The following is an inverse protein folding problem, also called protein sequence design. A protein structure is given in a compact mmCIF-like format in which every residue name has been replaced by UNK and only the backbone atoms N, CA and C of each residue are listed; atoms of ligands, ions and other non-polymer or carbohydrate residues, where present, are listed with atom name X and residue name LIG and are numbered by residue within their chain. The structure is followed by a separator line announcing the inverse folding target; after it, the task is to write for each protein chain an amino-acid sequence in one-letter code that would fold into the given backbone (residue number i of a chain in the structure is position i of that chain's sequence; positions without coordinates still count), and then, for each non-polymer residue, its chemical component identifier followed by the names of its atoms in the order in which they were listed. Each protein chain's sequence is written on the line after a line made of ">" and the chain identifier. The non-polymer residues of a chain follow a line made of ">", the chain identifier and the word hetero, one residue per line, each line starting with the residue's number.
data_IF_059463220564
#
_entry.id   IF_059463220564
#
_cell.length_a   1.000
_cell.length_b   1.000
_cell.length_c   1.000
_cell.angle_alpha   90.00
_cell.angle_beta   90.00
_cell.angle_gamma   90.00
#
_symmetry.space_group_name_H-M   'P 1'
#
loop_
_entity.id
_entity.type
_entity.pdbx_description
1 polymer ?
#
# COMPACT_ATOMS: atom_id res chain seq x y z
N UNK A 1 -0.37 33.81 -7.53
CA UNK A 1 0.77 33.23 -7.16
C UNK A 1 0.69 32.04 -6.49
N UNK A 2 0.89 30.58 -7.30
CA UNK A 2 0.50 29.91 -6.03
C UNK A 2 2.51 29.58 -5.57
N UNK A 3 2.29 29.47 -4.27
CA UNK A 3 3.17 29.02 -3.78
C UNK A 3 3.74 27.98 -3.95
N UNK A 4 4.98 27.27 -4.08
CA UNK A 4 5.64 26.40 -5.08
C UNK A 4 6.00 25.46 -3.54
N UNK A 5 5.35 24.21 -4.07
CA UNK A 5 5.61 23.15 -3.01
C UNK A 5 6.71 22.67 -2.76
N UNK A 6 7.61 22.98 -1.67
CA UNK A 6 9.43 22.27 -1.63
C UNK A 6 8.88 20.73 -1.00
N UNK A 7 9.26 19.95 -1.79
CA UNK A 7 9.51 18.41 -2.03
C UNK A 7 10.77 18.73 -1.29
N UNK A 8 10.86 18.15 -0.04
CA UNK A 8 12.04 17.86 0.65
C UNK A 8 12.82 16.53 0.14
N UNK A 9 13.63 16.26 -1.06
CA UNK A 9 14.53 15.20 -1.25
C UNK A 9 15.58 14.85 -0.16
N UNK A 10 15.50 14.11 0.77
CA UNK A 10 16.95 13.91 1.30
C UNK A 10 17.46 13.04 0.72
N UNK A 11 19.08 13.10 -0.05
CA UNK A 11 20.00 13.01 -0.62
C UNK A 11 19.95 10.91 -0.15
N UNK A 12 20.29 10.56 -1.55
CA UNK A 12 20.59 9.01 -0.99
C UNK A 12 21.73 8.62 -0.29
N UNK A 13 22.24 9.47 -0.40
CA UNK A 13 23.66 9.15 0.97
C UNK A 13 23.70 9.80 2.72
N UNK A 14 23.09 8.54 3.05
CA UNK A 14 22.75 8.95 4.35
C UNK A 14 21.91 7.97 4.98
N UNK A 15 21.97 6.27 4.50
CA UNK A 15 21.29 5.71 5.39
C UNK A 15 22.44 4.99 6.57
N UNK A 16 22.32 5.71 7.68
CA UNK A 16 23.47 5.27 8.78
C UNK A 16 22.45 5.52 10.16
N UNK A 17 21.51 4.50 10.07
CA UNK A 17 21.16 3.40 11.50
C UNK A 17 19.92 2.81 10.64
N UNK A 18 20.21 1.26 10.67
CA UNK A 18 19.79 -0.02 10.77
C UNK A 18 19.90 -0.63 11.85
N UNK A 19 20.16 -0.62 13.03
CA UNK A 19 19.97 -1.85 14.13
C UNK A 19 19.30 -2.75 13.58
N UNK A 20 19.90 -3.76 13.34
CA UNK A 20 19.95 -5.24 12.99
C UNK A 20 18.63 -5.88 14.57
N UNK A 21 17.33 -5.55 14.20
CA UNK A 21 16.39 -6.02 15.38
C UNK A 21 15.86 -7.41 14.30
N UNK A 22 16.15 -8.61 14.59
CA UNK A 22 15.65 -9.82 14.67
C UNK A 22 14.34 -9.92 14.83
N UNK A 23 13.50 -9.70 13.94
CA UNK A 23 11.61 -9.63 14.20
C UNK A 23 11.32 -10.52 13.31
N UNK A 24 11.10 -11.66 13.83
CA UNK A 24 10.24 -13.00 12.99
C UNK A 24 9.47 -12.50 11.65
N UNK A 25 9.32 -13.49 10.44
CA UNK A 25 8.90 -13.14 10.10
C UNK A 25 6.97 -12.81 10.26
N UNK A 26 6.77 -11.59 9.30
CA UNK A 26 5.31 -11.15 9.35
C UNK A 26 4.58 -12.19 8.50
N UNK A 27 3.21 -12.91 9.38
CA UNK A 27 2.64 -13.74 8.35
C UNK A 27 1.48 -13.51 7.30
N UNK A 28 2.37 -12.62 5.95
CA UNK A 28 1.70 -11.86 5.22
C UNK A 28 0.75 -12.10 4.11
N UNK A 29 0.51 -13.66 4.31
CA UNK A 29 -0.59 -14.53 3.06
C UNK A 29 -1.45 -14.89 3.90
N UNK A 30 -1.48 -14.85 4.88
CA UNK A 30 -2.56 -15.56 6.23
C UNK A 30 -3.75 -14.88 6.20
N UNK A 31 -3.92 -13.65 5.68
CA UNK A 31 -5.11 -12.80 6.34
C UNK A 31 -6.05 -12.33 5.64
N UNK A 32 -5.64 -12.62 4.47
CA UNK A 32 -6.75 -11.87 3.23
C UNK A 32 -7.50 -13.61 3.08
N UNK A 33 -6.99 -14.37 2.53
CA UNK A 33 -8.18 -16.20 2.76
C UNK A 33 -9.08 -16.28 3.78
N UNK A 34 -8.52 -16.09 5.13
CA UNK A 34 -9.56 -15.62 6.56
C UNK A 34 -10.14 -15.29 6.92
N UNK A 35 -10.56 -14.07 5.71
CA UNK A 35 -11.65 -13.12 6.60
C UNK A 35 -12.51 -13.02 5.45
N UNK A 36 -12.37 -13.42 4.24
CA UNK A 36 -14.06 -13.84 3.67
C UNK A 36 -14.60 -15.13 3.80
N UNK A 37 -13.99 -16.03 4.03
CA UNK A 37 -14.39 -17.17 5.48
C UNK A 37 -15.77 -16.59 6.12
N UNK A 38 -15.37 -15.19 7.16
CA UNK A 38 -15.28 -15.26 8.65
C UNK A 38 -17.36 -14.92 8.09
N UNK A 39 -17.74 -14.47 6.95
CA UNK A 39 -19.22 -14.31 6.29
C UNK A 39 -19.43 -15.77 6.61
N UNK A 40 -18.81 -16.99 6.01
CA UNK A 40 -19.81 -18.55 6.04
C UNK A 40 -19.58 -18.85 7.43
N UNK A 41 -19.13 -18.76 8.21
CA UNK A 41 -18.62 -18.52 9.58
C UNK A 41 -20.29 -18.44 10.40
N UNK A 42 -20.64 -19.10 11.04
CA UNK A 42 -22.08 -19.00 12.03
C UNK A 42 -21.93 -18.44 13.24
N UNK A 43 -23.06 -18.03 14.18
CA UNK A 43 -22.57 -16.72 15.21
C UNK A 43 -21.81 -17.35 16.19
N UNK A 44 -22.06 -18.18 16.29
CA UNK A 44 -21.26 -18.93 17.30
C UNK A 44 -19.88 -19.16 16.92
N UNK A 45 -19.35 -19.66 15.85
CA UNK A 45 -17.93 -19.62 15.32
C UNK A 45 -17.42 -18.20 15.43
N UNK A 46 -18.20 -17.17 14.41
CA UNK A 46 -17.89 -15.81 14.98
C UNK A 46 -17.43 -15.35 16.51
N UNK A 47 -17.87 -15.98 17.12
CA UNK A 47 -17.62 -15.12 18.94
C UNK A 47 -16.52 -16.05 18.97
N UNK A 48 -16.06 -17.22 18.89
CA UNK A 48 -15.23 -18.09 19.19
C UNK A 48 -13.82 -18.04 18.11
N UNK A 49 -13.90 -17.16 17.68
CA UNK A 49 -12.52 -16.70 16.57
C UNK A 49 -12.43 -15.34 17.16
N UNK A 50 -13.60 -14.66 17.42
CA UNK A 50 -13.11 -13.30 17.92
C UNK A 50 -12.77 -13.22 19.44
N UNK A 51 -13.27 -14.57 20.15
CA UNK A 51 -12.19 -14.70 21.89
C UNK A 51 -11.22 -15.45 21.73
N UNK A 52 -11.12 -15.85 20.57
CA UNK A 52 -9.40 -16.32 20.36
C UNK A 52 -8.60 -15.52 19.75
N UNK A 53 -8.74 -14.67 18.84
CA UNK A 53 -8.40 -12.87 18.76
C UNK A 53 -7.93 -12.51 19.81
N UNK A 54 -9.22 -11.77 20.45
CA UNK A 54 -8.64 -11.03 22.12
C UNK A 54 -7.77 -11.72 23.22
N UNK A 55 -7.74 -13.18 22.79
CA UNK A 55 -7.06 -13.81 23.86
C UNK A 55 -5.40 -13.67 23.58
N UNK A 56 -5.22 -13.41 21.81
CA UNK A 56 -4.17 -13.10 21.72
C UNK A 56 -3.43 -11.19 21.58
N UNK A 57 -4.41 -11.27 22.03
CA UNK A 57 -4.32 -9.33 21.77
C UNK A 57 -4.39 -8.71 20.37
N UNK A 58 -5.15 -9.69 19.64
CA UNK A 58 -4.97 -9.01 18.53
C UNK A 58 -6.71 -8.02 17.77
N UNK A 59 -6.91 -7.06 17.06
CA UNK A 59 -7.87 -6.82 16.95
C UNK A 59 -8.96 -7.46 16.57
N UNK A 60 -10.02 -7.01 17.39
CA UNK A 60 -11.47 -8.18 16.64
C UNK A 60 -12.20 -8.43 15.64
N UNK A 61 -11.56 -7.45 14.69
CA UNK A 61 -11.86 -7.31 13.31
C UNK A 61 -11.09 -6.86 12.42
N UNK A 62 -10.20 -6.67 12.47
CA UNK A 62 -8.88 -6.13 11.30
C UNK A 62 -7.77 -6.99 11.42
N UNK A 63 -6.68 -7.19 10.62
CA UNK A 63 -5.47 -7.51 10.89
C UNK A 63 -4.79 -6.64 11.77
N UNK A 64 -3.91 -7.64 13.06
CA UNK A 64 -2.92 -7.01 13.61
C UNK A 64 -1.99 -6.52 12.83
N UNK A 65 -1.30 -5.15 13.48
CA UNK A 65 -0.32 -4.61 13.10
C UNK A 65 1.34 -4.91 14.10
N UNK A 66 1.82 -5.68 14.00
CA UNK A 66 2.61 -6.30 15.08
C UNK A 66 3.89 -5.46 15.37
N UNK A 67 4.57 -4.48 14.49
CA UNK A 67 5.57 -3.97 14.51
C UNK A 67 4.91 -2.42 13.70
N UNK A 68 5.50 -1.48 15.22
CA UNK A 68 5.38 -0.08 14.89
C UNK A 68 6.45 0.82 15.48
N UNK A 69 7.26 0.76 14.45
CA UNK A 69 8.76 1.13 14.34
C UNK A 69 9.33 2.00 13.80
N UNK A 70 10.05 2.95 13.87
CA UNK A 70 10.28 3.86 12.47
C UNK A 70 11.34 3.37 11.67
N UNK A 71 10.07 3.43 10.47
CA UNK A 71 11.36 2.39 9.11
C UNK A 71 10.41 2.68 7.81
N UNK A 72 10.68 1.98 6.68
CA UNK A 72 10.02 2.18 5.67
C UNK A 72 9.37 0.60 5.77
N UNK A 73 7.94 0.86 5.24
CA UNK A 73 6.77 0.22 5.73
C UNK A 73 6.09 0.41 3.52
N UNK A 74 6.36 -1.19 3.35
CA UNK A 74 5.09 -1.17 2.12
C UNK A 74 3.75 -1.65 2.83
N UNK A 75 2.64 -0.45 2.41
CA UNK A 75 1.43 -0.44 2.62
C UNK A 75 0.96 -0.57 1.76
N UNK A 76 -0.49 -1.81 1.67
CA UNK A 76 -1.46 -2.14 0.52
C UNK A 76 -2.85 -1.89 1.35
N UNK A 77 -3.73 -1.69 0.13
CA UNK A 77 -5.00 -1.02 0.79
C UNK A 77 -5.32 -1.50 -0.84
N UNK A 78 -6.53 -2.12 -0.26
CA UNK A 78 -7.29 -3.22 -0.93
C UNK A 78 -8.40 -2.75 -1.01
N UNK A 79 -9.50 -2.44 -2.12
CA UNK A 79 -10.66 -2.68 -2.39
C UNK A 79 -11.73 -3.72 -1.81
N UNK A 80 -12.77 -3.49 -1.24
CA UNK A 80 -13.78 -4.37 -0.83
C UNK A 80 -13.94 -5.70 -1.83
N UNK A 81 -13.38 -7.09 -1.28
CA UNK A 81 -13.66 -8.32 -2.38
C UNK A 81 -12.78 -7.95 -3.75
N UNK A 82 -11.86 -7.37 -3.42
CA UNK A 82 -10.70 -7.38 -4.56
C UNK A 82 -11.58 -6.51 -5.86
N UNK A 83 -12.62 -6.08 -5.55
CA UNK A 83 -13.87 -5.26 -6.57
C UNK A 83 -12.79 -4.19 -7.11
N UNK A 84 -13.15 -3.91 -8.55
CA UNK A 84 -12.07 -2.63 -9.24
C UNK A 84 -12.97 -1.70 -9.46
N UNK A 85 -13.16 -0.76 -7.92
CA UNK A 85 -13.53 0.83 -7.78
C UNK A 85 -12.86 1.68 -8.50
N UNK A 86 -11.61 1.29 -8.79
CA UNK A 86 -10.68 2.17 -8.95
C UNK A 86 -9.98 2.05 -10.43
N UNK A 87 -11.15 1.31 -11.44
CA UNK A 87 -10.66 0.96 -12.83
C UNK A 87 -10.45 1.96 -13.92
N UNK A 88 -10.97 3.11 -13.55
CA UNK A 88 -10.99 4.52 -14.54
C UNK A 88 -10.04 5.48 -13.83
N UNK A 89 -8.99 5.48 -14.98
CA UNK A 89 -8.01 6.25 -15.36
C UNK A 89 -8.22 7.68 -13.94
N UNK A 90 -9.38 8.53 -14.08
CA UNK A 90 -9.67 9.65 -12.99
C UNK A 90 -10.21 9.32 -12.15
N UNK A 91 -10.38 8.02 -11.87
CA UNK A 91 -10.69 7.46 -10.38
C UNK A 91 -9.35 7.18 -9.72
N UNK A 92 -8.19 6.70 -10.31
CA UNK A 92 -6.54 6.01 -9.88
C UNK A 92 -6.02 7.98 -9.65
N UNK A 93 -6.31 8.57 -10.65
CA UNK A 93 -5.86 9.90 -10.61
C UNK A 93 -6.37 10.98 -9.54
N UNK A 94 -7.92 10.58 -9.20
CA UNK A 94 -8.02 11.42 -7.73
C UNK A 94 -7.97 10.78 -6.90
N UNK A 95 -8.05 9.65 -6.53
CA UNK A 95 -7.21 8.87 -5.47
C UNK A 95 -5.85 9.24 -5.21
N UNK A 96 -4.69 9.33 -6.48
CA UNK A 96 -3.44 9.78 -6.00
C UNK A 96 -3.60 10.85 -5.42
N UNK A 97 -3.90 11.96 -6.29
CA UNK A 97 -3.95 13.29 -5.97
C UNK A 97 -4.51 13.57 -3.86
N UNK A 98 -5.54 12.80 -4.02
CA UNK A 98 -5.79 13.22 -2.21
C UNK A 98 -4.39 12.10 -1.48
N UNK A 99 -4.34 11.02 -1.58
CA UNK A 99 -3.25 10.49 -0.90
C UNK A 99 -2.01 11.25 -0.78
N UNK A 100 -1.72 11.68 -2.10
CA UNK A 100 -0.58 13.07 -1.84
C UNK A 100 -0.77 13.89 -0.64
N UNK A 101 -1.85 14.92 -1.06
CA UNK A 101 -2.01 15.66 -0.21
C UNK A 101 -2.33 15.13 1.35
N UNK A 102 -2.88 14.19 1.60
CA UNK A 102 -3.14 13.78 2.69
C UNK A 102 -2.03 13.50 3.81
N UNK A 103 -1.30 12.66 3.03
CA UNK A 103 0.44 12.16 3.68
C UNK A 103 1.33 13.41 3.18
N UNK A 104 1.37 14.21 2.56
CA UNK A 104 2.40 15.27 2.65
C UNK A 104 1.93 16.07 3.29
N UNK A 105 0.73 16.75 3.76
CA UNK A 105 0.00 17.57 4.95
C UNK A 105 0.15 17.22 6.37
N UNK A 106 0.33 15.91 6.18
CA UNK A 106 0.93 14.82 7.62
C UNK A 106 2.61 14.94 7.61
N UNK A 107 3.20 14.94 7.23
CA UNK A 107 4.46 15.14 7.28
C UNK A 107 5.26 13.69 6.96
N UNK A 108 4.45 12.57 5.64
CA UNK A 108 4.67 12.03 5.17
C UNK A 108 5.61 11.37 4.45
N UNK A 109 6.96 11.15 3.88
CA UNK A 109 8.03 10.53 3.11
C UNK A 109 7.67 9.70 2.12
N UNK A 110 6.45 9.50 1.31
CA UNK A 110 6.32 9.01 -0.03
C UNK A 110 7.33 8.27 -0.93
N UNK A 111 7.92 7.44 -0.90
CA UNK A 111 8.91 7.01 -1.87
C UNK A 111 8.37 6.37 -2.97
N UNK A 112 7.96 5.29 -3.00
CA UNK A 112 7.40 5.14 -4.33
C UNK A 112 5.75 4.56 -4.01
N UNK A 113 4.76 4.98 -5.38
CA UNK A 113 3.44 4.33 -5.68
C UNK A 113 2.93 3.69 -6.63
N UNK A 114 2.14 2.70 -6.31
CA UNK A 114 0.96 2.08 -7.53
C UNK A 114 -0.44 2.60 -7.23
N UNK A 115 -1.01 2.75 -8.04
CA UNK A 115 -2.46 2.78 -8.32
C UNK A 115 -3.17 1.93 -8.96
N UNK A 116 -3.53 0.64 -8.90
CA UNK A 116 -4.40 -0.39 -9.28
C UNK A 116 -5.99 -0.12 -9.41
N UNK A 117 -6.77 -0.75 -10.52
CA UNK A 117 -7.74 -1.15 -10.51
C UNK A 117 -8.81 -1.54 -9.38
N UNK A 118 -8.16 -2.67 -8.46
CA UNK A 118 -8.91 -2.85 -7.17
C UNK A 118 -7.99 -2.82 -5.60
N UNK A 119 -6.81 -2.15 -5.73
CA UNK A 119 -6.08 -2.00 -4.99
C UNK A 119 -4.75 -1.11 -5.03
N UNK A 120 -4.23 -0.19 -4.40
CA UNK A 120 -2.92 0.20 -4.52
C UNK A 120 -1.52 -0.09 -3.23
N UNK A 121 -0.78 0.13 -3.53
CA UNK A 121 0.90 0.06 -2.33
C UNK A 121 1.48 1.41 -2.61
N UNK A 122 1.51 1.65 -1.38
CA UNK A 122 2.92 2.88 -0.96
C UNK A 122 3.76 2.06 -0.59
N UNK A 123 5.09 3.10 -1.24
CA UNK A 123 6.19 2.49 0.02
C UNK A 123 6.81 4.03 0.74
N UNK A 124 6.75 4.24 1.88
CA UNK A 124 6.37 5.61 3.14
C UNK A 124 7.56 5.17 3.87
N UNK A 125 8.38 6.28 4.27
CA UNK A 125 9.15 5.79 5.38
C UNK A 125 7.86 6.67 6.83
N UNK A 126 7.83 6.41 7.74
CA UNK A 126 7.19 6.23 9.05
C UNK A 126 7.59 6.36 10.16
N UNK A 127 7.18 6.88 10.41
CA UNK A 127 7.97 7.96 12.19
C UNK A 127 6.76 8.09 13.10
N UNK A 128 5.50 7.78 12.39
CA UNK A 128 4.38 8.04 13.34
C UNK A 128 3.12 6.73 12.99
N UNK A 129 3.32 5.66 12.77
CA UNK A 129 2.44 4.50 12.67
C UNK A 129 1.33 4.83 12.85
N UNK A 130 1.04 4.95 14.15
CA UNK A 130 -0.54 4.96 14.52
C UNK A 130 -1.26 6.32 13.60
N UNK A 131 -0.39 7.24 13.44
CA UNK A 131 -1.54 8.32 12.16
C UNK A 131 -1.78 7.87 10.78
N UNK A 132 -1.56 6.87 10.42
CA UNK A 132 -1.76 6.24 8.91
C UNK A 132 -3.43 5.49 9.24
N UNK A 133 -3.52 5.09 10.21
CA UNK A 133 -5.15 5.10 10.41
C UNK A 133 -5.76 6.19 10.24
N UNK A 134 -5.67 7.33 11.24
CA UNK A 134 -6.56 8.10 10.73
C UNK A 134 -6.46 9.02 8.99
N UNK A 135 -5.32 9.02 8.72
CA UNK A 135 -5.39 9.44 7.20
C UNK A 135 -6.00 8.27 5.99
N UNK A 136 -5.81 6.84 6.39
CA UNK A 136 -6.52 5.85 5.46
C UNK A 136 -7.97 6.30 5.70
N UNK A 137 -8.64 6.44 7.02
CA UNK A 137 -10.24 7.09 7.22
C UNK A 137 -10.96 7.98 6.29
N UNK A 138 -9.58 9.08 6.26
CA UNK A 138 -10.25 10.46 5.67
C UNK A 138 -10.28 9.77 4.06
N UNK A 139 -9.28 9.37 3.30
CA UNK A 139 -9.11 8.97 2.28
C UNK A 139 -10.02 8.23 1.80
N UNK A 140 -10.59 7.29 2.41
CA UNK A 140 -11.61 6.23 1.88
C UNK A 140 -12.52 6.45 2.63
N UNK A 141 -13.03 7.12 3.83
CA UNK A 141 -14.34 8.07 3.84
C UNK A 141 -14.73 9.00 2.96
N UNK A 142 -13.84 9.75 1.95
CA UNK A 142 -14.09 10.67 1.11
C UNK A 142 -14.55 10.03 0.17
N UNK A 143 -13.51 9.28 -0.83
CA UNK A 143 -13.50 8.34 -1.70
C UNK A 143 -14.87 7.79 -1.50
N UNK A 144 -14.72 6.92 -0.96
CA UNK A 144 -16.22 5.93 -0.75
C UNK A 144 -17.48 6.60 -1.00
N UNK A 145 -17.57 8.41 -0.19
CA UNK A 145 -18.62 8.89 -0.46
C UNK A 145 -18.83 9.22 -2.27
N UNK A 146 -17.82 10.06 -3.02
CA UNK A 146 -17.73 10.39 -3.83
C UNK A 146 -18.25 9.46 -4.90
N UNK A 147 -17.56 8.17 -5.03
CA UNK A 147 -17.74 7.44 -5.80
C UNK A 147 -19.26 6.50 -5.84
N UNK A 148 -19.61 6.66 -4.41
CA UNK A 148 -21.11 6.28 -4.33
C UNK A 148 -22.26 6.76 -4.80
N UNK A 149 -21.88 7.86 -4.51
CA UNK A 149 -22.99 9.21 -5.04
C UNK A 149 -22.61 9.31 -7.03
N UNK A 150 -21.35 9.31 -7.34
CA UNK A 150 -21.04 8.92 -8.81
C UNK A 150 -22.02 7.67 -9.63
N UNK A 151 -21.44 6.80 -8.88
CA UNK A 151 -22.36 5.51 -9.47
C UNK A 151 -23.74 5.35 -8.87
N UNK A 152 -24.60 6.28 -8.17
CA UNK A 152 -25.59 6.01 -7.83
C UNK A 152 -26.00 5.28 -6.57
N UNK A 153 -25.20 4.45 -5.91
CA UNK A 153 -25.40 3.46 -5.25
C UNK A 153 -25.18 3.40 -4.07
N UNK A 154 -26.39 2.96 -2.98
CA UNK A 154 -26.08 3.34 -1.68
C UNK A 154 -25.15 2.02 -1.17
N UNK A 155 -24.90 2.53 0.13
CA UNK A 155 -24.56 1.46 1.44
C UNK A 155 -23.30 0.39 0.81
N UNK A 156 -22.95 0.52 -0.89
CA UNK A 156 -21.84 -0.47 -1.19
C UNK A 156 -20.14 0.30 -0.54
N UNK A 157 -19.80 -0.99 -0.01
CA UNK A 157 -18.85 -0.85 0.84
C UNK A 157 -17.54 -0.64 -0.27
N UNK A 158 -16.75 0.35 -0.42
CA UNK A 158 -15.34 0.42 -1.64
C UNK A 158 -14.25 -0.22 -1.09
N UNK A 159 -13.88 0.13 0.08
CA UNK A 159 -12.71 -0.20 0.77
C UNK A 159 -12.52 -1.25 1.99
N UNK A 160 -11.65 -2.40 1.92
CA UNK A 160 -11.61 -3.12 2.94
C UNK A 160 -10.70 -2.47 4.62
N UNK A 161 -9.31 -2.44 4.41
CA UNK A 161 -8.31 -2.17 5.19
C UNK A 161 -7.32 -1.83 4.14
N UNK A 162 -6.39 -1.45 5.04
CA UNK A 162 -4.60 -1.50 4.96
C UNK A 162 -4.21 -2.89 5.68
N UNK A 163 -2.68 -3.05 4.87
CA UNK A 163 -2.22 -4.03 5.52
C UNK A 163 -0.34 -3.21 5.23
N UNK A 164 0.47 -3.67 6.09
CA UNK A 164 1.55 -3.13 6.53
C UNK A 164 2.79 -4.28 6.48
N UNK A 165 3.80 -3.99 5.78
CA UNK A 165 5.27 -4.43 5.62
C UNK A 165 6.48 -3.83 5.74
N UNK A 166 7.31 -4.18 7.15
CA UNK A 166 8.46 -3.40 7.52
C UNK A 166 9.15 -3.85 6.58
N UNK A 167 9.93 -2.92 6.16
CA UNK A 167 10.96 -3.06 5.14
C UNK A 167 12.71 -3.02 5.78
N UNK A 168 13.22 -4.33 5.55
CA UNK A 168 14.23 -4.75 6.81
C UNK A 168 15.77 -4.62 6.35
N UNK A 169 15.80 -4.42 5.36
CA UNK A 169 17.22 -3.42 4.28
C UNK A 169 17.16 -3.52 2.97
N UNK A 170 18.35 -2.57 2.50
CA UNK A 170 18.01 -2.21 0.97
C UNK A 170 18.16 -3.05 0.04
N UNK A 171 18.20 -4.13 0.27
CA UNK A 171 17.73 -5.29 -1.10
C UNK A 171 15.80 -5.63 -1.18
N UNK A 172 15.95 -5.51 0.25
CA UNK A 172 14.06 -5.73 0.75
C UNK A 172 13.24 -3.93 -0.21
N UNK A 173 13.78 -3.07 0.00
CA UNK A 173 13.45 -1.83 -0.18
C UNK A 173 13.52 -1.67 -1.92
N UNK A 174 14.90 -2.06 -3.02
CA UNK A 174 15.00 -2.22 -4.00
C UNK A 174 14.20 -3.34 -4.49
N UNK A 175 13.77 -4.24 -4.14
CA UNK A 175 12.56 -5.50 -4.49
C UNK A 175 11.74 -4.89 -4.56
N UNK A 176 11.35 -4.47 -3.39
CA UNK A 176 9.71 -3.80 -3.31
C UNK A 176 9.37 -2.76 -4.16
N UNK A 177 10.18 -1.73 -4.21
CA UNK A 177 10.32 -0.41 -5.38
C UNK A 177 9.75 -1.50 -6.50
N UNK A 178 10.68 -2.45 -6.99
CA UNK A 178 10.31 -2.91 -8.66
C UNK A 178 9.19 -3.63 -8.18
N UNK A 179 8.63 -4.27 -7.32
CA UNK A 179 7.18 -5.11 -7.49
C UNK A 179 6.37 -4.06 -7.69
N UNK A 180 6.48 -2.79 -7.04
CA UNK A 180 5.45 -1.61 -7.18
C UNK A 180 5.77 -1.19 -8.46
N UNK A 181 6.82 -1.49 -9.40
CA UNK A 181 6.56 -0.84 -10.77
C UNK A 181 6.01 -1.74 -11.81
N UNK A 182 6.59 -2.76 -11.61
CA UNK A 182 6.19 -4.16 -12.62
C UNK A 182 4.32 -4.60 -12.39
N UNK A 183 4.15 -4.39 -10.82
CA UNK A 183 2.23 -4.82 -10.76
C UNK A 183 1.62 -4.96 -11.79
N UNK A 184 1.27 -3.32 -12.23
CA UNK A 184 0.67 -3.37 -13.71
C UNK A 184 1.02 -4.35 -14.62
N UNK A 185 1.99 -4.78 -14.60
CA UNK A 185 2.41 -5.81 -16.36
C UNK A 185 2.26 -7.45 -15.45
N UNK A 186 2.57 -7.51 -14.27
CA UNK A 186 1.80 -8.93 -13.86
C UNK A 186 0.64 -8.98 -13.68
N UNK A 187 -0.66 -7.86 -13.48
CA UNK A 187 -1.69 -7.95 -13.58
C UNK A 187 -1.94 -7.98 -14.79
N UNK A 188 -1.41 -8.09 -16.36
CA UNK A 188 -1.60 -8.04 -17.47
C UNK A 188 -2.53 -6.63 -18.04
N UNK A 189 -2.28 -5.58 -17.24
CA UNK A 189 -3.45 -4.73 -17.44
C UNK A 189 -2.15 -3.69 -18.53
N UNK A 190 -0.81 -3.71 -18.38
CA UNK A 190 -0.59 -3.14 -19.47
C UNK A 190 1.23 -3.78 -19.63
N UNK A 191 1.28 -3.91 -21.37
CA UNK A 191 2.86 -4.41 -21.56
C UNK A 191 4.40 -3.64 -20.87
N UNK A 192 4.00 -2.52 -21.03
CA UNK A 192 5.07 -2.54 -19.83
C UNK A 192 5.05 -1.54 -18.65
N UNK A 193 6.05 -1.75 -17.34
CA UNK A 193 5.78 -0.42 -16.63
C UNK A 193 5.94 0.98 -16.83
N UNK A 194 5.94 1.07 -18.44
CA UNK A 194 6.31 2.96 -18.68
C UNK A 194 4.55 3.39 -18.77
N UNK A 195 3.96 2.13 -19.49
CA UNK A 195 2.72 2.48 -19.85
C UNK A 195 1.21 3.05 -18.84
N UNK A 196 1.91 2.87 -17.55
CA UNK A 196 0.84 2.71 -16.33
C UNK A 196 0.93 4.42 -15.58
N UNK A 197 0.08 5.06 -15.92
CA UNK A 197 0.29 6.54 -15.43
C UNK A 197 0.27 6.88 -13.96
N UNK A 198 -0.78 6.18 -13.07
CA UNK A 198 -1.02 6.03 -11.84
C UNK A 198 0.26 5.29 -10.46
N UNK A 199 1.25 5.62 -11.46
CA UNK A 199 2.81 4.98 -10.50
C UNK A 199 4.03 5.86 -10.58
N UNK A 200 4.53 5.50 -9.70
CA UNK A 200 6.44 6.15 -9.32
C UNK A 200 7.38 6.22 -10.37
N UNK A 201 6.91 5.15 -11.60
CA UNK A 201 8.00 4.71 -12.26
C UNK A 201 8.65 6.26 -13.58
N UNK A 202 7.71 7.25 -13.55
CA UNK A 202 7.74 8.14 -13.98
C UNK A 202 8.99 9.24 -13.56
N UNK A 203 8.43 9.29 -12.31
CA UNK A 203 9.19 9.85 -11.53
C UNK A 203 10.58 9.81 -11.28
N UNK A 204 10.77 8.29 -11.00
CA UNK A 204 12.16 7.67 -11.46
C UNK A 204 12.59 7.64 -12.53
N UNK A 205 12.11 7.86 -13.68
CA UNK A 205 12.88 8.16 -15.25
C UNK A 205 12.81 9.33 -14.92
N UNK A 206 12.38 10.35 -14.35
CA UNK A 206 12.76 12.34 -14.43
C UNK A 206 13.93 12.33 -13.46
N UNK A 207 13.85 12.13 -12.43
CA UNK A 207 14.82 12.37 -11.51
C UNK A 207 16.19 11.18 -11.36
N UNK A 208 16.24 10.18 -11.70
CA UNK A 208 17.22 9.40 -11.80
C UNK A 208 17.60 8.64 -13.30
N UNK A 209 16.64 9.23 -14.32
CA UNK A 209 17.01 8.29 -15.78
C UNK A 209 16.22 6.72 -15.81
N UNK A 210 16.69 6.30 -17.00
CA UNK A 210 16.14 5.51 -17.33
C UNK A 210 16.99 4.18 -17.40
N UNK A 211 18.54 4.56 -17.73
CA UNK A 211 19.50 3.25 -17.02
C UNK A 211 19.04 3.03 -15.70
N UNK A 212 19.45 3.79 -14.82
CA UNK A 212 18.93 3.54 -13.24
C UNK A 212 18.52 2.62 -12.76
N UNK A 213 16.81 2.76 -13.49
CA UNK A 213 15.72 2.31 -13.26
C UNK A 213 16.47 0.66 -14.05
N UNK A 214 16.74 0.57 -14.94
CA UNK A 214 17.10 -0.26 -15.84
C UNK A 214 17.98 -1.56 -14.70
N UNK A 215 18.87 -0.73 -14.21
CA UNK A 215 20.38 -1.23 -13.64
C UNK A 215 20.02 -1.73 -12.18
N UNK A 216 18.59 -0.68 -11.51
CA UNK A 216 17.84 -1.51 -10.22
C UNK A 216 17.30 -2.53 -10.48
N UNK A 217 16.52 -2.41 -11.61
CA UNK A 217 15.49 -4.12 -12.14
C UNK A 217 16.68 -4.95 -12.15
N UNK A 218 17.59 -4.91 -12.73
CA UNK A 218 18.75 -6.12 -13.10
C UNK A 218 19.17 -6.26 -11.64
N UNK A 219 19.66 -5.44 -11.16
CA UNK A 219 20.27 -5.83 -9.54
C UNK A 219 19.20 -6.07 -8.46
N UNK A 220 18.47 -5.86 -8.38
CA UNK A 220 17.09 -6.26 -7.73
C UNK A 220 15.78 -7.11 -8.36
N UNK A 221 15.67 -8.01 -8.53
CA UNK A 221 14.72 -8.76 -9.40
C UNK A 221 13.56 -9.52 -8.59
N UNK A 222 12.55 -9.17 -9.15
CA UNK A 222 11.20 -9.10 -8.17
C UNK A 222 11.15 -10.56 -7.66
N UNK A 223 11.40 -11.53 -8.90
CA UNK A 223 11.34 -13.05 -8.22
C UNK A 223 10.03 -13.61 -7.66
N UNK A 224 10.07 -14.28 -6.94
CA UNK A 224 8.64 -14.70 -6.00
C UNK A 224 8.15 -13.81 -5.19
N UNK A 225 8.75 -12.44 -5.15
CA UNK A 225 8.24 -11.29 -4.05
C UNK A 225 7.07 -10.88 -4.47
N UNK A 226 6.16 -10.83 -3.91
CA UNK A 226 4.76 -10.09 -3.76
C UNK A 226 3.66 -11.33 -4.42
N UNK A 227 4.37 -12.65 -4.40
CA UNK A 227 3.11 -14.41 -4.83
C UNK A 227 2.37 -13.92 -3.57
N UNK A 228 1.36 -14.04 -4.49
CA UNK A 228 -0.21 -14.18 -3.47
C UNK A 228 -0.59 -13.22 -2.62
N UNK A 229 0.11 -12.09 -3.06
CA UNK A 229 -0.52 -11.10 -2.12
C UNK A 229 -1.74 -9.97 -2.38
N UNK A 230 -1.94 -10.10 -3.98
CA UNK A 230 -2.47 -8.94 -4.66
C UNK A 230 -3.77 -9.99 -5.35
N UNK A 231 -4.13 -11.51 -5.03
CA UNK A 231 -5.14 -12.12 -5.40
C UNK A 231 -6.23 -12.35 -5.16
#
# INVERSE_FOLDING_TARGET
>A
MMSGVKIIVVSPLGLNLLKLINIGESPSGLTTFMMYEYRKLTPEQRKELVKQRLAKGFPPHSPPHPIQIEAFYLLTVACYEHQPYISTPHRRQELLNLIFEQFINAGFDIRAWIILPNHYHLLVYVDKFPELSRLFNIIHGRTSRYWNLEDQVTKRKIWYSFSDRMIRNDNHYYQTLNYLHFNPVKHDYVPSPYDWEESSVHWYIEHYGREWLRDAWVQYPVKDYGKDWDD
#
